data_IF_829250423421
#
_entry.id   IF_829250423421
#
_cell.length_a   1.000
_cell.length_b   1.000
_cell.length_c   1.000
_cell.angle_alpha   90.00
_cell.angle_beta   90.00
_cell.angle_gamma   90.00
#
_symmetry.space_group_name_H-M   'P 1'
#
loop_
_entity.id
_entity.type
_entity.pdbx_description
1 polymer ?
#
# COMPACT_ATOMS: atom_id res chain seq x y z
N UNK A 1 13.37 -5.61 6.27
CA UNK A 1 11.61 -5.43 6.43
C UNK A 1 11.12 -4.62 4.94
N UNK A 2 9.72 -5.31 5.06
CA UNK A 2 9.36 -5.30 3.83
C UNK A 2 8.26 -3.81 4.51
N UNK A 3 8.26 -2.65 3.16
CA UNK A 3 7.20 -1.54 3.54
C UNK A 3 6.18 -1.38 4.72
N UNK A 4 5.20 -2.83 3.83
CA UNK A 4 3.66 -3.11 4.32
C UNK A 4 4.06 -3.20 6.03
N UNK A 5 5.17 -4.04 6.42
CA UNK A 5 5.26 -4.20 7.99
C UNK A 5 5.52 -3.02 8.76
N UNK A 6 6.30 -2.16 7.85
CA UNK A 6 6.71 -1.09 8.91
C UNK A 6 5.32 -0.53 9.27
N UNK A 7 4.45 0.17 7.95
CA UNK A 7 3.35 0.63 8.08
C UNK A 7 2.24 -0.18 8.93
N UNK A 8 1.97 -1.36 8.85
CA UNK A 8 1.09 -2.00 10.00
C UNK A 8 1.69 -1.58 11.38
N UNK A 9 2.59 -1.52 11.60
CA UNK A 9 3.73 -1.47 13.18
C UNK A 9 3.01 0.18 13.25
N UNK A 10 3.10 0.69 12.35
CA UNK A 10 2.74 2.19 12.69
C UNK A 10 1.73 2.53 12.62
N UNK A 11 0.59 1.53 12.93
CA UNK A 11 -0.94 1.63 12.94
C UNK A 11 -1.78 1.97 11.74
N UNK A 12 -1.08 1.99 10.62
CA UNK A 12 -1.87 1.92 9.35
C UNK A 12 -2.84 0.49 9.24
N UNK A 13 -3.59 0.45 8.70
CA UNK A 13 -4.35 -0.65 8.16
C UNK A 13 -4.63 -0.91 6.43
N UNK A 14 -4.18 -2.04 5.82
CA UNK A 14 -5.05 -2.37 4.41
C UNK A 14 -6.45 -2.02 4.00
N UNK A 15 -6.60 -1.13 3.05
CA UNK A 15 -8.29 -0.64 2.75
C UNK A 15 -8.63 -1.00 1.52
N UNK A 16 -7.73 -1.33 0.30
CA UNK A 16 -7.58 -1.82 -0.90
C UNK A 16 -6.70 -1.95 -1.54
N UNK A 17 -6.98 -2.58 -3.19
CA UNK A 17 -5.55 -2.69 -3.52
C UNK A 17 -5.96 -2.05 -4.78
N UNK A 18 -5.49 -1.48 -5.46
CA UNK A 18 -5.39 -1.09 -7.01
C UNK A 18 -4.50 -1.60 -8.12
N UNK A 19 -5.11 -2.35 -8.73
CA UNK A 19 -4.44 -3.32 -9.64
C UNK A 19 -3.93 -2.18 -10.74
N UNK A 20 -2.87 -2.45 -11.59
CA UNK A 20 -2.15 -1.95 -12.35
C UNK A 20 -2.25 -0.61 -12.84
N UNK A 21 -1.93 0.37 -11.56
CA UNK A 21 -1.97 1.65 -11.90
C UNK A 21 -0.98 2.29 -12.27
N UNK A 22 -0.08 1.83 -12.15
CA UNK A 22 1.31 2.77 -12.63
C UNK A 22 2.17 1.56 -13.65
N UNK A 23 2.89 1.86 -14.99
CA UNK A 23 3.54 1.31 -15.34
C UNK A 23 4.81 2.06 -15.32
N UNK A 24 5.96 1.45 -14.23
CA UNK A 24 7.37 1.73 -13.85
C UNK A 24 8.55 0.36 -14.86
N UNK A 25 9.15 1.45 -15.48
CA UNK A 25 10.38 0.61 -16.33
C UNK A 25 9.62 -0.96 -17.55
N UNK A 26 8.24 -0.43 -17.82
CA UNK A 26 7.58 -1.57 -18.52
C UNK A 26 6.69 -2.62 -17.68
N UNK A 27 6.93 -2.29 -16.23
CA UNK A 27 6.22 -3.38 -15.43
C UNK A 27 4.50 -2.76 -15.32
N UNK A 28 3.38 -2.99 -15.03
CA UNK A 28 2.45 -2.79 -14.25
C UNK A 28 2.94 -3.40 -12.69
N UNK A 29 2.54 -1.93 -11.72
CA UNK A 29 2.79 -2.00 -10.77
C UNK A 29 0.99 -1.81 -9.78
N UNK A 30 0.94 -2.94 -8.80
CA UNK A 30 -0.17 -2.55 -7.88
C UNK A 30 -0.17 -1.67 -7.05
N UNK A 31 -0.83 -0.94 -6.08
CA UNK A 31 -1.07 -0.29 -5.04
C UNK A 31 -1.59 -0.43 -4.05
N UNK A 32 -0.86 -0.58 -2.65
CA UNK A 32 -1.80 -0.89 -1.71
C UNK A 32 -2.35 0.31 -1.02
N UNK A 33 -3.63 0.44 -0.96
CA UNK A 33 -4.35 1.63 -0.19
C UNK A 33 -4.30 1.33 1.02
N UNK A 34 -3.94 2.15 2.32
CA UNK A 34 -3.47 2.05 3.14
C UNK A 34 -4.57 3.30 4.06
N UNK A 35 -4.79 3.12 5.07
CA UNK A 35 -5.15 4.54 5.96
C UNK A 35 -4.83 4.15 7.93
N UNK A 36 -4.99 5.25 8.03
CA UNK A 36 -4.88 5.20 9.50
C UNK A 36 -6.21 6.42 9.73
N UNK A 37 -6.88 5.69 10.81
CA UNK A 37 -7.95 6.06 11.43
C UNK A 37 -7.38 6.84 12.97
N UNK A 38 -7.36 7.89 13.18
CA UNK A 38 -7.35 8.45 14.77
C UNK A 38 -8.76 9.22 14.79
N UNK A 39 -9.16 8.39 16.45
CA UNK A 39 -10.07 8.78 17.33
C UNK A 39 -10.31 10.07 18.03
#
# INVERSE_FOLDING_TARGET
MSGRTLHHQAGYRTVGIRERIVQRNGAWHDTVLLERRRT
#
